data_IF_086862276536
#
_entry.id   IF_086862276536
#
_cell.length_a   1.000
_cell.length_b   1.000
_cell.length_c   1.000
_cell.angle_alpha   90.00
_cell.angle_beta   90.00
_cell.angle_gamma   90.00
#
_symmetry.space_group_name_H-M   'P 1'
#
loop_
_entity.id
_entity.type
_entity.pdbx_description
1 polymer ?
#
# COMPACT_ATOMS: atom_id res chain seq x y z
N UNK A 1 -19.82 41.92 0.61
CA UNK A 1 -19.16 43.03 1.63
C UNK A 1 -18.06 43.78 1.18
N UNK A 2 -18.05 45.15 1.85
CA UNK A 2 -17.64 46.19 1.39
C UNK A 2 -15.54 45.87 2.11
N UNK A 3 -14.64 46.26 1.12
CA UNK A 3 -13.19 45.64 1.27
C UNK A 3 -12.77 46.01 2.25
N UNK A 4 -13.22 47.81 2.57
CA UNK A 4 -12.86 48.44 3.92
C UNK A 4 -13.07 47.49 5.39
N UNK A 5 -13.96 47.08 5.19
CA UNK A 5 -14.73 46.11 6.10
C UNK A 5 -13.78 44.61 6.78
N UNK A 6 -13.68 43.78 5.50
CA UNK A 6 -12.97 42.95 5.39
C UNK A 6 -11.41 43.39 5.53
N UNK A 7 -10.96 44.44 5.48
CA UNK A 7 -9.33 44.30 5.60
C UNK A 7 -9.39 44.91 7.01
N UNK A 8 -10.65 45.59 7.65
CA UNK A 8 -10.55 45.92 8.95
C UNK A 8 -10.60 45.19 9.78
N UNK A 9 -11.92 43.60 9.07
CA UNK A 9 -11.88 42.57 10.28
C UNK A 9 -10.50 41.95 10.08
N UNK A 10 -9.74 41.42 8.96
CA UNK A 10 -8.53 40.74 9.42
C UNK A 10 -7.71 41.67 10.17
N UNK A 11 -7.51 42.56 9.84
CA UNK A 11 -6.46 43.46 10.81
C UNK A 11 -7.11 43.02 12.39
N UNK A 12 -8.12 43.12 12.86
CA UNK A 12 -8.24 42.64 14.22
C UNK A 12 -8.36 42.06 14.39
N UNK A 13 -8.75 40.51 13.83
CA UNK A 13 -8.25 38.79 13.75
C UNK A 13 -6.66 38.54 14.20
N UNK A 14 -5.61 39.45 13.36
CA UNK A 14 -4.33 39.03 13.60
C UNK A 14 -4.11 39.95 14.29
N UNK A 15 -4.40 41.31 15.43
CA UNK A 15 -4.09 41.38 15.95
C UNK A 15 -4.60 40.89 17.68
N UNK A 16 -5.70 40.47 17.56
CA UNK A 16 -5.96 39.38 18.44
C UNK A 16 -5.23 38.19 19.15
N UNK A 17 -4.74 37.88 17.68
CA UNK A 17 -3.84 36.52 17.76
C UNK A 17 -2.07 36.90 18.61
N UNK A 18 -1.96 38.00 18.10
CA UNK A 18 -0.87 39.01 18.78
C UNK A 18 -0.73 39.11 20.05
N UNK A 19 -1.86 39.61 20.63
CA UNK A 19 -1.77 40.48 21.61
C UNK A 19 -1.17 39.14 23.04
N UNK A 20 -1.69 38.26 22.33
CA UNK A 20 -1.39 36.87 23.97
C UNK A 20 -0.56 35.96 22.93
N UNK A 21 0.81 36.65 23.07
CA UNK A 21 1.22 35.13 22.09
C UNK A 21 1.66 33.94 22.78
N UNK A 22 1.84 33.52 23.97
CA UNK A 22 2.10 32.61 24.70
C UNK A 22 0.88 31.33 24.76
N UNK A 23 -0.32 31.76 25.20
CA UNK A 23 -1.50 30.81 24.90
C UNK A 23 -2.26 30.68 23.35
N UNK A 24 -1.66 31.97 22.48
CA UNK A 24 -1.97 31.47 21.22
C UNK A 24 -0.92 30.44 20.58
N UNK A 25 0.18 31.02 21.00
CA UNK A 25 1.23 29.43 20.63
C UNK A 25 1.11 28.67 21.04
N UNK A 26 0.15 27.68 22.13
CA UNK A 26 0.08 26.88 22.63
C UNK A 26 -0.98 26.03 22.27
N UNK A 27 -2.12 26.97 21.00
CA UNK A 27 -2.81 26.58 20.78
C UNK A 27 -2.50 25.81 18.96
N UNK A 28 -1.68 27.24 18.34
CA UNK A 28 -1.25 26.86 17.21
C UNK A 28 -0.72 25.56 17.22
N UNK A 29 0.46 25.30 18.62
CA UNK A 29 1.55 23.94 18.35
C UNK A 29 0.18 23.08 18.40
N UNK A 30 -0.74 22.97 19.26
CA UNK A 30 -1.17 22.25 19.01
C UNK A 30 -2.18 21.55 17.95
N UNK A 31 -2.73 22.41 17.13
CA UNK A 31 -3.33 22.19 16.33
C UNK A 31 -1.93 21.73 14.99
N UNK A 32 -0.50 22.52 14.98
CA UNK A 32 0.34 22.20 14.16
C UNK A 32 0.46 20.65 14.10
N UNK A 33 0.56 20.08 15.99
CA UNK A 33 1.01 18.75 15.72
C UNK A 33 -0.41 17.78 15.37
N UNK A 34 -1.02 18.09 15.71
CA UNK A 34 -2.51 17.26 15.18
C UNK A 34 -2.68 17.29 14.28
N UNK A 35 -2.40 18.36 13.63
CA UNK A 35 -2.35 18.72 11.62
C UNK A 35 -1.20 17.41 10.95
N UNK A 36 -0.02 17.85 11.63
CA UNK A 36 1.17 16.86 11.60
C UNK A 36 0.73 15.13 11.71
N UNK A 37 0.23 14.49 12.53
CA UNK A 37 -0.41 13.62 12.58
C UNK A 37 -1.44 13.25 11.64
N UNK A 38 -2.23 13.78 11.73
CA UNK A 38 -3.41 13.58 10.23
C UNK A 38 -2.67 13.20 9.02
N UNK A 39 -1.67 14.21 8.71
CA UNK A 39 -1.20 14.40 7.24
C UNK A 39 -0.04 13.45 7.38
N UNK A 40 0.65 13.37 8.37
CA UNK A 40 1.54 11.95 8.54
C UNK A 40 0.56 10.53 8.36
N UNK A 41 0.23 10.63 8.76
CA UNK A 41 -0.59 9.06 9.03
C UNK A 41 -2.13 9.21 7.90
N UNK A 42 -2.44 9.90 7.44
CA UNK A 42 -3.42 9.55 6.03
C UNK A 42 -2.32 9.38 4.97
N UNK A 43 -1.07 9.87 4.87
CA UNK A 43 -0.12 9.56 3.85
C UNK A 43 0.48 8.57 4.03
N UNK A 44 1.03 7.70 5.38
CA UNK A 44 1.04 6.16 5.68
C UNK A 44 0.18 5.70 5.35
N UNK A 45 -0.86 5.71 5.30
CA UNK A 45 -2.38 4.97 5.79
C UNK A 45 -2.64 4.53 4.09
N UNK A 46 -2.50 5.58 2.96
CA UNK A 46 -2.51 5.15 1.42
C UNK A 46 -1.00 5.11 0.73
N UNK A 47 -0.29 5.32 1.03
CA UNK A 47 0.74 4.90 0.23
C UNK A 47 1.68 3.53 0.89
N UNK A 48 1.09 3.22 2.39
CA UNK A 48 2.03 2.11 2.55
C UNK A 48 1.50 0.18 1.94
N UNK A 49 -0.06 0.40 2.00
CA UNK A 49 -0.84 -0.33 0.98
C UNK A 49 0.14 -0.68 -0.21
N UNK A 50 -0.49 0.97 -1.03
CA UNK A 50 0.04 0.49 -2.56
C UNK A 50 0.99 0.36 -2.71
N UNK A 51 2.18 0.57 -1.94
CA UNK A 51 3.61 0.53 -1.81
C UNK A 51 4.07 -0.97 -1.99
N UNK A 52 3.93 -1.03 -0.49
CA UNK A 52 3.52 -3.02 -0.32
C UNK A 52 2.90 -3.68 -1.56
N UNK A 53 1.51 -3.37 -2.12
CA UNK A 53 0.89 -4.08 -2.77
C UNK A 53 1.89 -3.98 -4.47
N UNK A 54 2.70 -3.29 -4.93
CA UNK A 54 3.80 -3.10 -5.46
C UNK A 54 4.87 -4.04 -5.52
N UNK A 55 4.99 -3.67 -4.23
CA UNK A 55 6.70 -4.69 -3.79
C UNK A 55 6.14 -6.00 -3.96
N UNK A 56 5.30 -6.32 -3.08
CA UNK A 56 4.63 -7.96 -2.97
C UNK A 56 3.93 -8.04 -4.55
N UNK A 57 3.48 -7.41 -5.66
CA UNK A 57 3.17 -7.67 -6.61
C UNK A 57 4.56 -8.04 -7.76
N UNK A 58 5.67 -7.36 -7.55
CA UNK A 58 6.93 -7.72 -8.06
C UNK A 58 7.35 -9.47 -7.24
N UNK A 59 7.00 -9.73 -6.12
CA UNK A 59 6.81 -11.19 -5.62
C UNK A 59 6.43 -12.05 -6.11
N UNK A 60 6.65 -12.35 -7.36
CA UNK A 60 5.25 -13.43 -7.74
C UNK A 60 4.90 -13.51 -8.63
N UNK A 61 4.64 -14.65 -9.80
CA UNK A 61 3.26 -14.50 -10.47
C UNK A 61 1.89 -13.79 -10.21
N UNK A 62 1.54 -12.74 -10.97
CA UNK A 62 -0.06 -12.36 -10.09
C UNK A 62 -0.79 -13.02 -11.52
N UNK A 63 -0.87 -13.69 -12.78
CA UNK A 63 -1.67 -14.41 -13.86
C UNK A 63 -0.98 -15.88 -14.47
N UNK A 64 -1.75 -16.37 -14.34
CA UNK A 64 -1.22 -17.84 -14.67
C UNK A 64 -2.34 -17.94 -16.22
N UNK A 65 -1.90 -18.41 -16.86
CA UNK A 65 -2.26 -18.69 -18.17
C UNK A 65 -2.06 -20.36 -18.33
N UNK A 66 -3.40 -21.00 -18.26
CA UNK A 66 -3.58 -22.46 -18.22
C UNK A 66 -4.43 -23.32 -19.61
N UNK A 67 -4.34 -24.42 -19.40
CA UNK A 67 -5.05 -24.92 -20.76
C UNK A 67 -6.01 -24.59 -20.76
N UNK A 68 -7.32 -24.12 -21.62
CA UNK A 68 -8.73 -24.42 -21.35
C UNK A 68 -9.08 -26.08 -21.48
N UNK A 69 -10.33 -25.57 -21.81
CA UNK A 69 -11.16 -27.40 -21.81
C UNK A 69 -10.73 -28.35 -20.81
N UNK A 70 -10.20 -28.17 -19.56
CA UNK A 70 -9.97 -29.17 -18.81
C UNK A 70 -8.82 -30.38 -19.04
N UNK A 71 -7.73 -29.46 -20.56
CA UNK A 71 -6.60 -30.41 -21.32
C UNK A 71 -5.96 -30.43 -19.86
N UNK A 72 -4.78 -31.18 -19.90
CA UNK A 72 -3.43 -31.07 -19.38
C UNK A 72 -2.48 -30.20 -19.88
N UNK A 73 -2.38 -29.76 -20.79
CA UNK A 73 -1.31 -29.03 -21.99
C UNK A 73 -1.92 -28.02 -23.02
N UNK A 74 -1.08 -27.32 -23.09
CA UNK A 74 -1.59 -26.27 -24.41
C UNK A 74 0.06 -26.13 -25.26
N UNK A 75 -0.06 -26.25 -26.33
CA UNK A 75 0.75 -25.47 -27.41
C UNK A 75 1.26 -24.02 -26.90
N UNK A 76 2.54 -23.80 -26.54
CA UNK A 76 2.96 -22.44 -26.84
C UNK A 76 2.90 -21.67 -27.76
N UNK A 77 2.12 -21.96 -28.64
CA UNK A 77 1.64 -20.94 -30.14
C UNK A 77 0.75 -20.42 -29.66
N UNK A 78 -0.56 -20.89 -28.55
CA UNK A 78 -1.87 -20.64 -28.26
C UNK A 78 -1.28 -19.67 -26.96
N UNK A 79 -0.33 -18.92 -26.57
CA UNK A 79 -0.14 -18.02 -25.43
C UNK A 79 0.61 -16.81 -26.47
N UNK A 80 0.94 -16.98 -27.77
CA UNK A 80 0.97 -15.88 -28.25
C UNK A 80 -0.07 -14.61 -27.97
N UNK A 81 -0.96 -14.85 -28.49
CA UNK A 81 -2.09 -13.67 -28.76
C UNK A 81 -2.25 -13.12 -27.28
N UNK A 82 -1.65 -13.85 -26.29
CA UNK A 82 -2.06 -13.36 -24.72
C UNK A 82 -1.45 -12.26 -24.79
N UNK A 83 -0.15 -12.49 -25.23
CA UNK A 83 1.11 -11.81 -25.21
C UNK A 83 0.76 -10.28 -25.58
N UNK A 84 0.23 -10.13 -27.03
CA UNK A 84 -0.58 -9.48 -27.81
C UNK A 84 -1.09 -8.92 -27.23
N UNK A 85 -2.29 -8.92 -25.95
CA UNK A 85 -3.17 -8.36 -25.21
C UNK A 85 -2.18 -7.28 -24.35
N UNK A 86 -1.38 -7.91 -23.89
CA UNK A 86 -0.65 -7.53 -23.07
C UNK A 86 0.77 -6.38 -22.91
N UNK A 87 0.68 -5.88 -24.72
CA UNK A 87 1.65 -5.19 -24.97
C UNK A 87 2.03 -3.49 -24.83
N UNK A 88 0.31 -3.68 -23.76
CA UNK A 88 0.13 -1.83 -23.45
C UNK A 88 0.94 -2.05 -21.79
N UNK A 89 1.03 -3.21 -20.99
CA UNK A 89 1.56 -3.52 -19.88
C UNK A 89 2.68 -3.87 -19.72
N UNK A 90 3.72 -3.45 -18.59
CA UNK A 90 4.83 -3.68 -18.77
C UNK A 90 5.16 -5.08 -17.92
N UNK A 91 5.51 -6.01 -18.40
CA UNK A 91 5.80 -7.55 -17.77
C UNK A 91 7.02 -7.65 -17.79
N UNK A 92 7.53 -8.27 -16.35
CA UNK A 92 8.20 -8.38 -15.32
C UNK A 92 8.98 -9.24 -15.59
N UNK A 93 8.17 -10.70 -16.07
CA UNK A 93 8.79 -11.98 -16.77
C UNK A 93 7.41 -12.66 -17.21
N UNK A 94 7.48 -14.02 -17.89
CA UNK A 94 7.17 -14.72 -17.92
C UNK A 94 7.28 -16.35 -17.72
N UNK A 95 7.30 -17.06 -17.27
CA UNK A 95 8.18 -18.23 -16.94
C UNK A 95 7.01 -19.50 -17.80
N UNK A 96 7.49 -20.12 -18.50
CA UNK A 96 6.77 -20.97 -19.02
C UNK A 96 7.04 -22.58 -17.82
N UNK A 97 5.93 -23.49 -17.59
CA UNK A 97 6.22 -25.09 -17.13
C UNK A 97 5.58 -25.83 -17.98
N UNK A 98 6.19 -26.90 -17.87
CA UNK A 98 5.60 -27.82 -18.58
C UNK A 98 5.54 -29.47 -17.02
N UNK A 99 4.22 -29.85 -16.38
CA UNK A 99 4.78 -30.78 -15.33
C UNK A 99 4.36 -32.09 -15.95
N UNK A 100 5.50 -32.94 -15.73
CA UNK A 100 5.45 -34.52 -15.81
C UNK A 100 5.43 -35.03 -14.81
N UNK A 101 4.91 -36.42 -14.01
CA UNK A 101 5.69 -37.61 -13.62
C UNK A 101 6.27 -38.30 -14.27
N UNK A 102 7.70 -38.25 -13.63
CA UNK A 102 8.94 -39.10 -14.01
C UNK A 102 9.03 -39.70 -12.86
N UNK A 103 10.18 -40.95 -13.23
CA UNK A 103 10.87 -41.63 -12.17
C UNK A 103 11.97 -40.66 -12.09
N UNK A 104 12.43 -40.75 -10.33
CA UNK A 104 13.89 -40.39 -10.07
C UNK A 104 14.06 -41.26 -9.12
N UNK A 105 15.47 -42.07 -9.64
CA UNK A 105 15.94 -43.18 -8.50
C UNK A 105 14.83 -43.62 -8.38
N UNK A 106 13.88 -44.59 -9.48
CA UNK A 106 13.12 -45.28 -8.93
C UNK A 106 11.65 -45.20 -8.46
N UNK A 107 11.82 -43.36 -7.77
CA UNK A 107 10.83 -43.00 -7.41
C UNK A 107 9.84 -41.99 -8.29
N UNK A 108 8.25 -42.11 -8.47
CA UNK A 108 7.86 -41.49 -8.73
C UNK A 108 7.67 -39.88 -8.22
N UNK A 109 7.88 -39.04 -9.32
CA UNK A 109 8.28 -37.74 -8.79
C UNK A 109 7.50 -36.78 -10.16
N UNK A 110 6.83 -35.82 -9.55
CA UNK A 110 6.74 -34.56 -10.05
C UNK A 110 7.54 -33.87 -10.83
N UNK A 111 8.32 -33.87 -11.93
CA UNK A 111 8.99 -33.02 -12.72
C UNK A 111 8.55 -31.39 -13.20
N UNK A 112 9.12 -30.71 -13.31
CA UNK A 112 8.62 -29.29 -13.93
C UNK A 112 9.77 -28.90 -15.05
N UNK A 113 9.48 -29.22 -16.46
CA UNK A 113 10.05 -28.24 -16.80
C UNK A 113 9.92 -26.64 -17.55
N UNK A 114 11.01 -26.26 -16.84
CA UNK A 114 11.04 -24.10 -17.10
C UNK A 114 11.86 -23.60 -17.34
N UNK A 115 11.75 -22.22 -17.52
CA UNK A 115 12.82 -21.43 -18.26
C UNK A 115 13.51 -20.67 -17.08
N UNK A 116 14.76 -21.31 -16.71
CA UNK A 116 15.26 -20.24 -15.80
C UNK A 116 15.86 -19.17 -15.56
N UNK A 117 15.70 -18.31 -16.87
CA UNK A 117 15.90 -17.24 -16.91
C UNK A 117 14.50 -16.14 -16.64
N UNK A 118 13.64 -16.97 -17.15
CA UNK A 118 12.76 -16.43 -16.52
C UNK A 118 12.15 -16.70 -15.14
N UNK A 119 11.79 -17.51 -14.46
CA UNK A 119 11.81 -17.98 -13.72
C UNK A 119 12.05 -17.14 -12.09
N UNK A 120 13.75 -17.10 -12.45
CA UNK A 120 14.39 -15.56 -11.56
C UNK A 120 13.28 -14.29 -11.66
N UNK A 121 12.74 -13.89 -12.49
CA UNK A 121 11.93 -12.41 -12.45
C UNK A 121 10.91 -13.17 -11.95
N UNK A 122 9.72 -14.08 -11.79
CA UNK A 122 8.50 -14.44 -11.98
C UNK A 122 8.68 -14.88 -10.50
N UNK A 123 9.56 -15.49 -9.60
CA UNK A 123 9.56 -16.42 -8.55
C UNK A 123 10.81 -16.11 -8.14
N UNK A 124 11.24 -14.92 -7.05
CA UNK A 124 12.28 -14.43 -7.10
C UNK A 124 12.77 -15.06 -5.17
N UNK A 125 11.20 -15.33 -4.94
CA UNK A 125 11.47 -16.16 -3.53
C UNK A 125 12.19 -17.85 -3.57
N UNK A 126 12.11 -18.16 -4.52
CA UNK A 126 13.15 -19.11 -5.09
C UNK A 126 14.52 -19.18 -4.33
N UNK A 127 14.93 -19.99 -3.37
CA UNK A 127 16.10 -19.96 -2.56
C UNK A 127 17.02 -20.77 -3.17
N UNK A 128 17.78 -20.77 -3.70
CA UNK A 128 18.69 -21.61 -4.12
C UNK A 128 19.73 -21.88 -3.78
N UNK A 129 20.07 -23.26 -3.15
CA UNK A 129 21.75 -23.64 -2.85
C UNK A 129 22.56 -24.47 -3.83
N UNK A 130 22.83 -23.60 -4.41
CA UNK A 130 23.77 -24.36 -5.71
C UNK A 130 23.94 -23.11 -6.91
N UNK A 131 23.59 -24.23 -8.00
CA UNK A 131 24.04 -23.45 -9.55
C UNK A 131 22.41 -24.13 -10.04
N UNK A 132 21.57 -22.73 -11.07
CA UNK A 132 20.32 -22.76 -11.65
C UNK A 132 20.77 -24.05 -12.36
N UNK A 133 19.89 -24.80 -13.52
CA UNK A 133 20.59 -25.51 -14.43
C UNK A 133 20.56 -24.51 -15.79
N UNK A 134 21.71 -25.02 -16.33
CA UNK A 134 21.67 -24.29 -17.46
C UNK A 134 20.94 -24.74 -19.00
N UNK A 135 20.59 -23.90 -19.52
CA UNK A 135 19.41 -24.19 -20.98
C UNK A 135 19.98 -25.31 -21.80
N UNK A 136 19.49 -26.01 -22.06
CA UNK A 136 19.61 -27.47 -22.53
C UNK A 136 20.90 -28.46 -21.95
N UNK A 137 20.84 -28.21 -20.86
CA UNK A 137 21.82 -29.42 -20.00
C UNK A 137 21.36 -30.45 -19.50
N UNK A 138 22.17 -31.22 -19.15
CA UNK A 138 21.54 -32.39 -18.55
C UNK A 138 21.61 -32.17 -16.41
N UNK A 139 21.18 -31.08 -16.07
CA UNK A 139 20.97 -30.63 -14.78
C UNK A 139 20.13 -30.93 -14.51
N UNK A 140 19.60 -30.84 -12.94
CA UNK A 140 18.45 -31.02 -12.08
C UNK A 140 18.42 -30.11 -10.73
N UNK A 141 17.22 -29.54 -10.90
CA UNK A 141 17.14 -28.68 -9.75
C UNK A 141 16.07 -29.33 -8.78
N UNK A 142 16.49 -30.08 -7.22
CA UNK A 142 15.69 -30.35 -6.57
C UNK A 142 15.12 -29.65 -5.59
N UNK A 143 13.61 -29.71 -5.36
CA UNK A 143 13.01 -29.43 -4.03
C UNK A 143 13.94 -30.03 -2.59
N UNK A 144 13.47 -28.99 -1.69
CA UNK A 144 14.34 -29.42 -0.27
C UNK A 144 13.89 -30.47 0.05
N UNK A 145 12.81 -30.74 0.18
CA UNK A 145 12.38 -32.15 0.71
C UNK A 145 12.62 -33.35 0.01
N UNK A 146 12.33 -32.67 -1.42
CA UNK A 146 13.27 -34.57 -2.49
C UNK A 146 14.46 -34.46 -1.94
N UNK A 147 14.96 -33.47 -2.29
CA UNK A 147 16.98 -33.77 -1.54
C UNK A 147 17.22 -34.26 -0.36
N UNK A 148 16.07 -34.16 0.70
CA UNK A 148 16.36 -34.67 1.87
C UNK A 148 15.99 -36.07 1.64
N UNK A 149 15.12 -36.63 0.98
CA UNK A 149 14.19 -38.04 1.01
C UNK A 149 15.44 -38.65 -0.11
N UNK A 150 16.18 -38.37 -0.61
CA UNK A 150 16.75 -38.89 -1.65
C UNK A 150 18.57 -38.92 -1.10
N UNK A 151 18.63 -38.33 -0.01
CA UNK A 151 20.03 -37.75 0.29
C UNK A 151 21.08 -37.02 -0.82
N UNK A 152 20.32 -36.44 -1.40
CA UNK A 152 20.96 -35.66 -2.67
C UNK A 152 21.54 -34.66 -2.53
N UNK A 153 22.73 -34.25 -2.96
CA UNK A 153 23.42 -33.28 -2.33
C UNK A 153 23.91 -32.31 -4.44
N UNK A 154 24.19 -31.05 -4.01
CA UNK A 154 25.17 -30.76 -5.43
C UNK A 154 25.93 -31.15 -5.82
N UNK A 155 25.46 -31.35 -7.07
CA UNK A 155 26.99 -32.37 -8.04
C UNK A 155 26.50 -33.59 -7.45
N UNK A 156 25.68 -34.24 -6.64
CA UNK A 156 25.13 -35.87 -6.62
C UNK A 156 24.62 -36.09 -8.42
N UNK A 157 24.34 -37.29 -8.61
CA UNK A 157 23.84 -38.00 -9.91
C UNK A 157 22.41 -38.45 -9.25
N UNK A 158 21.54 -38.26 -10.33
CA UNK A 158 19.94 -38.65 -10.28
C UNK A 158 19.36 -39.12 -11.63
N UNK A 159 19.35 -40.61 -11.24
CA UNK A 159 18.76 -41.19 -12.84
C UNK A 159 17.30 -40.77 -12.74
N UNK A 160 16.88 -40.27 -13.79
CA UNK A 160 15.64 -39.65 -14.56
C UNK A 160 15.29 -40.64 -15.67
N UNK A 161 14.08 -41.61 -15.46
CA UNK A 161 13.63 -42.34 -16.48
C UNK A 161 11.99 -41.79 -16.40
N UNK A 162 11.53 -42.13 -17.28
CA UNK A 162 9.74 -42.20 -18.07
C UNK A 162 9.27 -43.21 -16.75
N UNK A 163 8.15 -43.18 -17.21
CA UNK A 163 7.39 -43.61 -15.90
C UNK A 163 7.02 -45.57 -16.75
N UNK A 164 7.24 -45.27 -17.91
CA UNK A 164 6.92 -46.72 -18.74
C UNK A 164 8.39 -47.30 -18.54
N UNK A 165 9.21 -46.77 -18.26
CA UNK A 165 10.87 -47.29 -18.50
C UNK A 165 11.14 -47.83 -19.55
N UNK A 166 11.04 -46.66 -20.52
CA UNK A 166 11.33 -46.50 -21.93
C UNK A 166 12.07 -46.19 -22.58
N UNK A 167 12.64 -44.95 -21.56
CA UNK A 167 13.68 -44.19 -21.68
C UNK A 167 14.23 -44.03 -20.34
N UNK A 168 15.63 -43.37 -20.00
CA UNK A 168 16.36 -43.34 -18.74
C UNK A 168 17.83 -42.74 -18.79
N UNK A 169 17.96 -41.44 -18.32
CA UNK A 169 19.38 -40.58 -18.28
C UNK A 169 19.38 -40.05 -17.00
N UNK A 170 21.09 -40.10 -17.49
CA UNK A 170 21.86 -39.56 -16.06
C UNK A 170 21.61 -37.76 -16.25
N UNK A 171 21.45 -37.37 -14.65
CA UNK A 171 21.08 -35.83 -14.68
C UNK A 171 22.31 -35.92 -13.18
N UNK A 172 22.76 -34.76 -13.29
CA UNK A 172 23.73 -33.87 -11.94
C UNK A 172 22.90 -33.00 -11.66
N UNK A 173 22.68 -33.17 -10.21
CA UNK A 173 22.35 -32.31 -9.62
C UNK A 173 23.06 -30.63 -9.60
N UNK A 174 22.31 -29.70 -9.64
CA UNK A 174 23.13 -28.29 -9.76
C UNK A 174 23.00 -27.69 -8.62
N UNK A 175 21.65 -27.83 -7.92
CA UNK A 175 21.70 -27.23 -7.08
C UNK A 175 20.23 -27.60 -5.94
N UNK A 176 19.82 -27.29 -4.97
CA UNK A 176 18.46 -27.81 -4.04
C UNK A 176 17.80 -26.22 -4.24
N UNK A 177 16.22 -25.98 -4.56
CA UNK A 177 15.55 -25.03 -4.03
C UNK A 177 14.92 -25.13 -2.88
N UNK A 178 14.86 -23.85 -2.36
CA UNK A 178 13.55 -23.78 -1.06
C UNK A 178 12.37 -22.84 -1.96
N UNK A 179 11.39 -23.12 -1.33
CA UNK A 179 10.32 -22.51 -1.86
C UNK A 179 9.32 -21.71 -0.59
N UNK A 180 9.18 -22.73 0.46
CA UNK A 180 8.74 -22.84 1.76
C UNK A 180 7.40 -23.81 1.63
N UNK A 181 6.96 -24.04 -0.04
CA UNK A 181 5.93 -24.56 -0.19
C UNK A 181 5.91 -26.13 -0.65
N UNK A 182 4.58 -26.49 -1.68
CA UNK A 182 4.64 -27.61 -2.31
C UNK A 182 5.66 -28.24 -3.33
N UNK A 183 6.28 -26.96 -3.90
CA UNK A 183 6.88 -27.24 -4.96
C UNK A 183 8.81 -27.62 -4.49
N UNK A 184 8.81 -27.97 -3.58
CA UNK A 184 9.92 -28.36 -2.50
C UNK A 184 9.71 -29.81 -2.87
N UNK A 185 8.90 -30.47 -3.34
CA UNK A 185 8.67 -31.82 -3.23
C UNK A 185 8.52 -32.36 -5.13
N UNK A 186 8.97 -31.23 -5.41
CA UNK A 186 9.14 -31.29 -7.32
C UNK A 186 11.20 -31.35 -7.50
N UNK A 187 10.97 -31.78 -8.53
CA UNK A 187 12.42 -31.91 -9.34
C UNK A 187 12.16 -30.81 -10.10
N UNK A 188 13.00 -30.16 -10.91
CA UNK A 188 12.79 -28.30 -11.74
C UNK A 188 14.28 -29.31 -13.13
N UNK A 189 13.89 -29.09 -14.23
CA UNK A 189 14.82 -29.24 -15.53
C UNK A 189 14.50 -28.15 -16.46
N UNK A 190 15.37 -27.94 -17.07
CA UNK A 190 15.56 -26.98 -18.55
C UNK A 190 14.27 -27.61 -19.44
N UNK A 191 13.16 -26.87 -19.56
CA UNK A 191 12.02 -26.86 -20.64
C UNK A 191 12.52 -27.59 -21.94
N UNK A 192 13.43 -27.17 -22.38
CA UNK A 192 13.64 -27.71 -23.58
C UNK A 192 14.57 -28.96 -23.66
N UNK A 193 15.26 -29.11 -22.78
CA UNK A 193 15.58 -30.45 -22.67
C UNK A 193 14.32 -31.60 -22.17
N UNK A 194 13.57 -31.11 -20.86
CA UNK A 194 12.33 -32.10 -20.88
C UNK A 194 11.61 -32.05 -21.96
N UNK A 195 11.41 -31.26 -23.05
CA UNK A 195 10.88 -31.39 -24.56
C UNK A 195 11.73 -32.57 -25.42
N UNK A 196 12.70 -32.60 -25.26
CA UNK A 196 13.46 -33.77 -25.81
C UNK A 196 13.43 -34.80 -25.09
N UNK A 197 13.40 -34.89 -23.86
CA UNK A 197 13.50 -36.01 -23.05
C UNK A 197 11.82 -36.65 -23.55
N UNK A 198 11.13 -36.03 -23.37
CA UNK A 198 9.74 -36.45 -23.81
C UNK A 198 9.15 -36.54 -25.45
N UNK A 199 10.31 -36.06 -26.44
CA UNK A 199 9.76 -36.45 -27.30
C UNK A 199 8.38 -35.43 -28.11
N UNK A 200 8.28 -34.14 -27.13
CA UNK A 200 6.89 -33.56 -27.40
C UNK A 200 6.83 -31.77 -27.14
N UNK A 201 7.87 -31.60 -28.33
CA UNK A 201 8.35 -30.23 -28.91
C UNK A 201 7.31 -29.53 -28.29
N UNK A 202 7.10 -27.80 -27.69
CA UNK A 202 6.31 -26.58 -27.35
C UNK A 202 5.12 -26.92 -26.91
N UNK A 203 5.36 -28.26 -25.89
CA UNK A 203 3.68 -28.04 -25.29
C UNK A 203 4.23 -27.70 -23.45
N UNK A 204 3.13 -26.97 -22.78
CA UNK A 204 3.04 -26.25 -21.99
C UNK A 204 2.12 -26.71 -21.01
N UNK A 205 2.32 -27.09 -19.40
CA UNK A 205 1.17 -27.21 -18.62
C UNK A 205 0.52 -26.12 -18.02
N UNK A 206 1.38 -24.87 -18.21
CA UNK A 206 0.97 -23.48 -17.71
C UNK A 206 2.35 -22.60 -18.26
N UNK A 207 1.57 -21.55 -18.16
CA UNK A 207 2.81 -20.39 -17.87
C UNK A 207 2.32 -19.27 -16.39
N UNK A 208 3.29 -19.08 -15.85
CA UNK A 208 3.49 -18.08 -15.03
C UNK A 208 3.98 -16.77 -15.74
N UNK A 209 3.07 -15.37 -15.62
CA UNK A 209 3.33 -14.17 -16.05
C UNK A 209 2.75 -12.95 -14.42
N UNK A 210 4.09 -12.55 -14.27
CA UNK A 210 4.04 -11.10 -13.51
C UNK A 210 4.02 -10.10 -14.49
N UNK A 211 2.77 -9.14 -14.17
CA UNK A 211 2.18 -8.10 -15.17
C UNK A 211 2.66 -6.86 -13.73
N UNK A 212 3.05 -5.63 -14.34
CA UNK A 212 2.39 -4.31 -13.50
C UNK A 212 1.09 -4.20 -13.99
N UNK A 213 -0.05 -4.06 -13.28
CA UNK A 213 -1.15 -3.71 -13.55
C UNK A 213 -1.91 -4.08 -12.15
N UNK A 214 -2.80 -2.93 -11.86
CA UNK A 214 -3.74 -3.10 -10.59
C UNK A 214 -5.12 -4.31 -10.65
N UNK A 215 -5.31 -4.70 -9.35
CA UNK A 215 -5.82 -6.04 -9.31
C UNK A 215 -7.46 -6.11 -10.22
N UNK A 216 -8.16 -4.95 -9.84
CA UNK A 216 -9.45 -4.35 -10.50
C UNK A 216 -9.07 -4.58 -12.46
N UNK A 217 -8.12 -4.01 -12.42
CA UNK A 217 -7.60 -3.80 -14.08
C UNK A 217 -7.09 -5.35 -14.91
N UNK A 218 -6.27 -6.17 -13.59
CA UNK A 218 -5.93 -7.06 -13.99
C UNK A 218 -7.13 -8.73 -14.14
N UNK A 219 -7.85 -8.45 -13.37
CA UNK A 219 -9.19 -9.14 -13.42
C UNK A 219 -10.17 -8.74 -14.40
N UNK A 220 -10.11 -7.88 -15.09
CA UNK A 220 -10.93 -7.12 -16.18
C UNK A 220 -10.40 -7.73 -17.33
N UNK A 221 -9.31 -7.85 -17.19
CA UNK A 221 -7.94 -8.02 -18.21
C UNK A 221 -8.30 -9.73 -18.89
N UNK A 222 -8.25 -10.37 -17.28
CA UNK A 222 -7.68 -12.06 -17.76
C UNK A 222 -9.33 -12.29 -18.29
N UNK A 223 -10.69 -11.52 -17.55
CA UNK A 223 -12.15 -11.89 -18.16
C UNK A 223 -11.53 -11.86 -19.53
N UNK A 224 -11.26 -10.76 -20.19
CA UNK A 224 -11.15 -10.34 -22.33
C UNK A 224 -10.59 -11.60 -22.40
N UNK A 225 -9.29 -11.55 -22.24
CA UNK A 225 -7.99 -12.67 -22.42
C UNK A 225 -9.18 -14.10 -22.45
N UNK A 226 -9.85 -14.74 -21.81
CA UNK A 226 -10.73 -15.58 -21.83
C UNK A 226 -11.85 -15.82 -22.75
N UNK A 227 -12.44 -14.57 -22.76
CA UNK A 227 -13.52 -14.47 -24.05
C UNK A 227 -12.70 -14.36 -25.54
N UNK A 228 -11.06 -14.38 -25.74
CA UNK A 228 -10.83 -13.89 -26.72
C UNK A 228 -9.61 -15.05 -27.24
N UNK A 229 -9.25 -16.02 -26.24
CA UNK A 229 -8.27 -17.19 -26.29
C UNK A 229 -9.33 -18.82 -25.97
N UNK A 230 -9.69 -18.92 -26.65
CA UNK A 230 -10.36 -20.61 -26.64
C UNK A 230 -9.60 -21.76 -26.20
N UNK A 231 -8.09 -21.49 -25.93
CA UNK A 231 -7.22 -22.34 -25.79
C UNK A 231 -6.76 -22.07 -24.85
N UNK A 232 -6.74 -20.96 -23.85
CA UNK A 232 -6.10 -20.50 -23.14
C UNK A 232 -7.26 -20.47 -22.05
N UNK A 233 -7.23 -20.60 -20.63
CA UNK A 233 -7.69 -20.32 -19.59
C UNK A 233 -6.80 -19.12 -18.73
N UNK A 234 -6.96 -17.92 -18.58
CA UNK A 234 -6.03 -17.05 -17.72
C UNK A 234 -6.48 -17.05 -16.33
N UNK A 235 -5.64 -17.00 -15.26
CA UNK A 235 -6.51 -17.18 -13.93
C UNK A 235 -5.50 -16.42 -13.02
N UNK A 236 -6.32 -15.39 -12.28
CA UNK A 236 -5.66 -14.19 -11.52
C UNK A 236 -5.17 -15.47 -10.27
N UNK A 237 -4.09 -15.10 -10.01
CA UNK A 237 -3.15 -15.61 -8.64
C UNK A 237 -3.61 -14.62 -7.06
N UNK A 238 -4.73 -14.86 -6.47
CA UNK A 238 -4.77 -14.14 -5.35
C UNK A 238 -3.78 -14.70 -4.11
N UNK A 239 -2.43 -14.47 -4.62
CA UNK A 239 -1.56 -15.25 -3.80
C UNK A 239 -1.29 -14.23 -2.38
N UNK A 240 -1.34 -14.06 -1.27
CA UNK A 240 -0.96 -13.60 -0.34
C UNK A 240 -2.40 -12.07 0.25
N UNK A 241 -3.06 -11.83 -0.43
CA UNK A 241 -4.08 -10.96 -0.46
C UNK A 241 -4.91 -10.77 0.88
N UNK A 242 -5.14 -12.33 0.79
CA UNK A 242 -6.53 -12.60 2.67
C UNK A 242 -5.45 -12.68 4.00
N UNK A 243 -4.53 -13.17 3.66
CA UNK A 243 -3.89 -12.56 4.87
C UNK A 243 -3.09 -11.32 5.11
N UNK A 244 -2.89 -10.56 4.20
CA UNK A 244 -2.07 -9.48 3.81
C UNK A 244 -3.15 -7.99 4.39
N UNK A 245 -4.39 -8.70 3.40
CA UNK A 245 -5.88 -7.54 4.04
C UNK A 245 -6.31 -7.54 5.24
N UNK A 246 -6.12 -8.79 6.36
CA UNK A 246 -6.25 -8.76 7.41
C UNK A 246 -5.20 -7.83 8.65
N UNK A 247 -4.00 -8.28 8.03
CA UNK A 247 -2.95 -7.34 8.99
C UNK A 247 -2.50 -6.10 8.69
N UNK A 248 -3.04 -5.43 7.24
CA UNK A 248 -2.94 -4.23 6.96
C UNK A 248 -4.33 -3.46 7.66
N UNK A 249 -5.42 -4.09 7.17
CA UNK A 249 -6.75 -3.96 7.73
C UNK A 249 -6.85 -3.87 9.56
N UNK A 250 -5.69 -4.44 10.13
CA UNK A 250 -5.44 -4.22 11.74
C UNK A 250 -4.59 -3.36 11.47
N UNK A 251 -3.63 -3.23 10.89
CA UNK A 251 -2.65 -1.56 11.12
C UNK A 251 -3.03 -0.33 10.62
N UNK A 252 -4.49 -0.24 9.80
CA UNK A 252 -5.31 0.87 9.48
C UNK A 252 -6.03 1.49 10.16
N UNK A 253 -6.52 -0.06 10.67
CA UNK A 253 -7.57 0.16 12.32
C UNK A 253 -6.69 0.82 13.32
N UNK A 254 -5.54 0.75 14.01
CA UNK A 254 -4.82 0.74 14.99
C UNK A 254 -4.34 2.68 14.51
N UNK A 255 -4.05 2.61 13.21
CA UNK A 255 -4.22 4.43 12.38
C UNK A 255 -5.07 4.78 12.69
N UNK A 256 -6.01 4.66 12.43
CA UNK A 256 -7.62 5.66 12.64
C UNK A 256 -8.09 5.85 13.61
N UNK A 257 -7.66 4.82 14.57
CA UNK A 257 -7.69 4.84 16.06
C UNK A 257 -6.81 6.40 17.03
N UNK A 258 -5.70 6.16 16.40
CA UNK A 258 -4.47 7.07 16.99
C UNK A 258 -5.27 8.01 16.21
N UNK A 259 -5.54 8.23 15.12
CA UNK A 259 -5.82 9.74 14.49
C UNK A 259 -6.92 10.33 15.37
N UNK A 260 -8.00 9.87 15.07
CA UNK A 260 -9.20 9.78 16.32
C UNK A 260 -9.02 10.31 18.07
N UNK A 261 -8.06 9.48 18.50
CA UNK A 261 -7.68 10.04 19.82
C UNK A 261 -6.72 11.26 20.03
N UNK A 262 -6.08 11.74 18.83
CA UNK A 262 -4.97 12.67 19.06
C UNK A 262 -6.11 14.25 18.30
N UNK A 263 -7.11 13.96 17.36
CA UNK A 263 -8.12 14.84 17.01
C UNK A 263 -9.25 15.61 18.17
N UNK A 264 -9.50 14.09 18.98
CA UNK A 264 -10.26 14.66 20.40
C UNK A 264 -9.22 15.17 21.03
N UNK A 265 -7.61 15.11 21.46
CA UNK A 265 -6.91 15.64 22.09
C UNK A 265 -6.86 17.47 21.94
N UNK A 266 -6.86 17.43 19.92
CA UNK A 266 -6.52 19.18 19.72
C UNK A 266 -8.25 19.63 20.10
N UNK A 267 -9.12 18.86 20.05
CA UNK A 267 -10.39 19.70 19.85
C UNK A 267 -10.69 19.95 21.56
N UNK A 268 -10.02 19.18 22.31
CA UNK A 268 -9.98 19.68 24.14
C UNK A 268 -9.23 21.00 24.01
N UNK A 269 -8.20 20.55 23.64
CA UNK A 269 -7.05 21.78 24.39
C UNK A 269 -7.07 23.29 23.34
N UNK A 270 -7.63 23.02 22.14
CA UNK A 270 -8.31 24.94 21.58
C UNK A 270 -9.43 25.04 22.11
N UNK A 271 -10.67 24.15 22.97
CA UNK A 271 -12.08 24.34 23.47
C UNK A 271 -11.11 25.10 25.23
N UNK A 272 -10.24 24.45 25.46
CA UNK A 272 -10.14 25.29 26.70
C UNK A 272 -9.36 26.23 26.44
N UNK A 273 -8.35 26.43 26.00
CA UNK A 273 -7.75 27.98 25.14
C UNK A 273 -8.78 28.86 25.08
N UNK A 274 -9.44 28.34 24.14
CA UNK A 274 -10.88 29.22 23.79
C UNK A 274 -11.90 29.97 24.51
N UNK A 275 -11.88 28.74 25.57
CA UNK A 275 -12.64 29.44 26.80
C UNK A 275 -11.68 30.38 27.83
N UNK A 276 -10.62 30.00 27.80
CA UNK A 276 -9.78 30.75 28.73
C UNK A 276 -9.21 32.57 27.75
N UNK A 277 -9.53 32.62 26.92
CA UNK A 277 -9.75 33.82 25.90
C UNK A 277 -10.97 34.58 26.08
N UNK A 278 -11.25 33.84 25.43
CA UNK A 278 -13.25 34.30 25.84
C UNK A 278 -13.50 34.81 27.78
N UNK A 279 -12.91 34.21 28.79
CA UNK A 279 -12.84 34.85 29.61
C UNK A 279 -12.26 35.55 30.27
N UNK A 280 -10.98 35.89 30.17
CA UNK A 280 -10.04 37.25 29.82
C UNK A 280 -10.75 38.55 29.30
N UNK A 281 -11.15 38.13 28.11
CA UNK A 281 -11.78 39.07 26.81
C UNK A 281 -13.41 39.40 27.65
N UNK A 282 -14.15 38.85 28.89
CA UNK A 282 -15.50 39.23 29.11
C UNK A 282 -15.73 40.50 28.99
N UNK A 283 -15.11 41.94 29.72
CA UNK A 283 -15.12 43.19 30.07
C UNK A 283 -15.24 43.52 28.09
N UNK A 284 -14.37 43.59 27.20
CA UNK A 284 -14.37 44.09 25.55
C UNK A 284 -15.89 42.99 25.31
N UNK A 285 -15.90 42.65 25.47
CA UNK A 285 -16.95 41.47 25.37
C UNK A 285 -18.62 42.07 25.59
N UNK A 286 -18.76 42.89 26.92
CA UNK A 286 -19.40 43.04 27.96
C UNK A 286 -19.43 45.06 26.77
N UNK A 287 -18.89 45.58 26.61
CA UNK A 287 -18.52 47.11 26.30
C UNK A 287 -19.03 46.89 24.35
N UNK A 288 -18.50 46.07 23.86
CA UNK A 288 -18.58 45.82 22.36
C UNK A 288 -20.42 45.97 22.56
N UNK A 289 -20.78 45.02 23.28
CA UNK A 289 -22.28 44.82 23.32
C UNK A 289 -23.38 45.85 23.86
N UNK A 290 -22.85 46.68 24.93
CA UNK A 290 -23.45 47.98 25.46
C UNK A 290 -23.16 48.95 24.33
N UNK A 291 -22.27 48.98 23.02
CA UNK A 291 -22.37 49.41 22.10
C UNK A 291 -22.87 49.26 20.65
N UNK A 292 -24.44 48.14 20.99
CA UNK A 292 -24.92 47.84 19.80
C UNK A 292 -24.19 46.50 19.39
N UNK A 293 -22.90 46.15 19.51
CA UNK A 293 -22.94 44.63 18.50
C UNK A 293 -23.60 43.43 19.35
N UNK A 294 -24.15 42.78 17.88
CA UNK A 294 -24.69 41.64 17.66
C UNK A 294 -24.10 40.71 18.40
N UNK A 295 -25.07 39.54 18.74
CA UNK A 295 -24.04 37.97 19.43
C UNK A 295 -23.50 37.57 18.00
N UNK A 296 -24.25 37.80 16.75
CA UNK A 296 -23.59 37.06 15.80
C UNK A 296 -22.38 37.64 15.22
N UNK A 297 -22.04 39.31 15.50
CA UNK A 297 -20.68 40.11 15.13
C UNK A 297 -19.38 38.97 16.01
N UNK A 298 -20.02 38.73 17.46
CA UNK A 298 -19.32 38.44 18.91
C UNK A 298 -18.55 36.99 18.27
N UNK A 299 -19.62 36.05 18.18
CA UNK A 299 -19.34 34.73 17.62
C UNK A 299 -18.76 34.82 16.25
N UNK A 300 -19.01 35.42 14.96
CA UNK A 300 -18.24 35.80 14.04
C UNK A 300 -16.40 35.99 14.01
N UNK A 301 -16.01 37.19 15.05
CA UNK A 301 -14.53 37.29 15.68
C UNK A 301 -14.12 36.25 16.15
N UNK A 302 -14.83 35.42 17.19
CA UNK A 302 -14.24 34.03 17.54
C UNK A 302 -13.72 32.66 16.63
N UNK A 303 -14.94 32.90 15.44
CA UNK A 303 -14.71 31.71 14.88
C UNK A 303 -13.88 31.89 13.39
N UNK A 304 -13.72 33.78 13.25
CA UNK A 304 -12.44 33.61 12.54
C UNK A 304 -11.37 33.91 12.99
N UNK A 305 -11.06 34.01 14.31
CA UNK A 305 -10.02 33.75 15.14
C UNK A 305 -9.20 32.25 15.14
N UNK A 306 -10.19 31.32 15.32
CA UNK A 306 -10.26 29.82 15.10
C UNK A 306 -10.17 28.80 13.80
N UNK A 307 -10.70 29.88 12.30
CA UNK A 307 -10.27 29.32 11.11
C UNK A 307 -8.73 29.30 10.92
N UNK A 308 -8.40 31.10 11.50
CA UNK A 308 -6.74 31.51 10.90
C UNK A 308 -6.22 30.94 11.98
N UNK A 309 -6.50 30.41 12.95
CA UNK A 309 -5.45 29.44 13.66
C UNK A 309 -5.34 27.84 13.19
N UNK A 310 -6.75 27.56 13.14
CA UNK A 310 -6.52 26.26 12.15
C UNK A 310 -5.82 26.13 10.77
N UNK A 311 -6.02 27.28 9.97
CA UNK A 311 -5.23 27.08 8.84
C UNK A 311 -4.05 27.45 8.92
N UNK A 312 -3.29 28.36 9.84
CA UNK A 312 -2.15 28.59 9.99
C UNK A 312 -1.27 26.95 10.46
N UNK A 313 -2.15 26.55 11.37
CA UNK A 313 -1.50 25.20 11.98
C UNK A 313 -1.85 24.31 11.23
N UNK A 314 -3.11 24.18 10.61
CA UNK A 314 -2.71 23.04 8.94
C UNK A 314 -1.69 23.43 8.32
N UNK A 315 -1.11 24.40 7.84
CA UNK A 315 -0.23 24.84 7.15
C UNK A 315 1.56 24.08 7.90
N UNK A 316 0.96 24.52 8.71
CA UNK A 316 2.70 24.18 9.36
C UNK A 316 2.47 22.29 9.55
N UNK A 317 1.41 22.19 10.17
CA UNK A 317 1.43 20.71 10.22
C UNK A 317 1.61 20.03 9.13
N UNK A 318 0.75 20.22 8.01
CA UNK A 318 1.04 19.53 7.16
C UNK A 318 2.24 19.54 6.44
N UNK A 319 2.94 20.80 6.49
CA UNK A 319 4.80 20.62 6.62
C UNK A 319 5.05 19.95 6.66
N UNK A 320 5.04 19.66 8.13
CA UNK A 320 6.06 18.98 9.29
C UNK A 320 5.58 17.41 8.96
N UNK A 321 4.10 17.13 8.74
CA UNK A 321 3.63 16.02 8.27
C UNK A 321 4.13 15.44 7.18
N UNK A 322 4.31 16.00 6.59
CA UNK A 322 5.23 15.69 5.09
C UNK A 322 6.94 15.70 5.55
N UNK A 323 7.52 16.26 5.96
CA UNK A 323 8.97 16.08 7.01
C UNK A 323 9.02 14.63 6.94
N UNK A 324 7.80 14.35 8.04
CA UNK A 324 7.87 12.77 9.08
C UNK A 324 7.11 11.76 8.13
N UNK A 325 6.59 12.00 6.97
CA UNK A 325 6.55 11.10 5.72
C UNK A 325 7.53 10.71 5.27
N UNK A 326 8.60 11.66 5.00
CA UNK A 326 9.58 11.68 4.10
C UNK A 326 10.50 10.62 4.96
N UNK A 327 10.88 11.04 6.07
CA UNK A 327 11.80 10.26 7.06
C UNK A 327 11.20 8.85 7.15
N UNK A 328 10.12 8.62 7.03
CA UNK A 328 9.45 7.16 7.57
C UNK A 328 9.77 6.43 5.90
N UNK A 329 8.90 6.97 4.88
CA UNK A 329 9.64 6.43 3.13
C UNK A 329 11.12 6.01 3.09
N UNK A 330 11.74 7.00 3.97
CA UNK A 330 13.71 6.74 3.12
C UNK A 330 13.54 5.30 4.61
N UNK A 331 13.34 5.38 5.87
CA UNK A 331 14.18 5.20 6.68
C UNK A 331 13.55 3.31 6.31
N UNK A 332 11.73 3.13 5.87
CA UNK A 332 11.83 2.16 6.45
C UNK A 332 11.59 1.58 4.89
N UNK A 333 11.71 2.30 3.71
CA UNK A 333 10.70 1.57 2.44
C UNK A 333 12.31 2.26 1.54
N UNK A 334 13.41 3.09 1.74
CA UNK A 334 14.77 2.81 0.82
C UNK A 334 14.15 4.22 -0.41
N UNK A 335 13.02 4.39 -0.46
CA UNK A 335 12.39 5.41 -1.61
C UNK A 335 11.45 6.65 -0.79
N UNK A 336 11.84 7.70 -1.68
CA UNK A 336 10.69 9.00 -1.21
C UNK A 336 9.56 8.58 -1.54
N UNK A 337 8.50 9.23 -0.35
CA UNK A 337 7.33 9.00 -0.98
C UNK A 337 6.35 10.10 -2.00
N UNK A 338 5.25 9.76 -2.96
CA UNK A 338 4.56 11.36 -3.54
C UNK A 338 4.08 11.80 -3.01
N UNK A 339 4.35 13.16 -3.33
CA UNK A 339 3.63 13.98 -2.23
C UNK A 339 2.01 14.41 -2.80
N UNK A 340 0.96 13.50 -2.05
CA UNK A 340 -0.17 14.28 -2.61
C UNK A 340 -0.80 15.40 -2.37
N UNK A 341 -1.52 16.07 -3.62
CA UNK A 341 -1.62 17.41 -3.13
C UNK A 341 -3.18 17.37 -2.54
N UNK A 342 -3.90 16.50 -3.00
CA UNK A 342 -5.33 16.34 -2.49
C UNK A 342 -5.66 16.42 -0.74
N UNK A 343 -4.60 15.27 -0.17
CA UNK A 343 -4.11 15.36 1.12
C UNK A 343 -3.44 16.34 2.07
N UNK A 344 -2.61 17.40 1.22
CA UNK A 344 -2.39 18.70 1.90
C UNK A 344 -3.78 19.56 2.12
N UNK A 345 -4.17 19.56 0.81
CA UNK A 345 -5.99 20.29 1.28
C UNK A 345 -6.85 20.24 2.07
N UNK A 346 -6.85 18.99 2.32
CA UNK A 346 -7.53 18.03 3.36
C UNK A 346 -7.38 17.88 4.52
N UNK A 347 -5.86 18.01 4.73
CA UNK A 347 -5.92 18.41 6.30
C UNK A 347 -5.74 19.46 6.25
N UNK A 348 -5.84 20.73 5.50
CA UNK A 348 -5.56 22.26 5.81
C UNK A 348 -7.62 22.24 6.60
N UNK A 349 -8.35 22.06 5.58
CA UNK A 349 -9.61 22.08 5.65
C UNK A 349 -10.16 21.15 7.78
N UNK A 350 -9.56 20.43 7.53
CA UNK A 350 -9.48 19.43 8.52
C UNK A 350 -9.62 20.14 9.76
N UNK A 351 -8.21 20.91 9.60
CA UNK A 351 -7.79 21.56 10.50
C UNK A 351 -8.69 22.96 11.09
N UNK A 352 -9.44 23.58 9.83
CA UNK A 352 -10.29 24.37 10.51
C UNK A 352 -11.18 24.29 10.68
N UNK A 353 -12.11 22.76 10.30
CA UNK A 353 -13.12 22.47 10.74
C UNK A 353 -13.13 21.77 12.47
N UNK A 354 -11.95 21.32 12.69
CA UNK A 354 -11.67 21.00 14.18
C UNK A 354 -11.63 22.00 15.10
N UNK A 355 -10.83 23.45 14.81
CA UNK A 355 -11.13 24.29 15.50
C UNK A 355 -11.94 25.12 15.51
N UNK A 356 -12.78 24.98 14.42
CA UNK A 356 -14.20 25.85 14.30
C UNK A 356 -15.03 24.98 15.38
N UNK A 357 -14.82 23.72 15.04
CA UNK A 357 -16.10 22.77 15.92
C UNK A 357 -15.73 23.39 17.25
N UNK A 358 -14.16 22.97 18.15
CA UNK A 358 -13.81 23.52 19.52
C UNK A 358 -14.16 24.67 19.99
N UNK A 359 -14.16 25.47 19.06
CA UNK A 359 -14.71 26.41 19.67
C UNK A 359 -16.05 27.00 20.00
N UNK A 360 -16.98 26.33 19.30
CA UNK A 360 -18.04 26.65 19.05
C UNK A 360 -19.19 26.22 20.52
N UNK A 361 -18.59 25.40 22.08
CA UNK A 361 -18.39 25.45 23.18
C UNK A 361 -18.44 26.74 23.68
N UNK A 362 -17.20 27.49 24.03
CA UNK A 362 -16.22 28.61 24.60
C UNK A 362 -17.50 29.92 23.85
N UNK A 363 -17.27 29.87 21.73
CA UNK A 363 -18.12 31.07 21.29
C UNK A 363 -19.86 31.30 22.37
N UNK A 364 -20.37 30.28 22.53
CA UNK A 364 -21.85 29.87 23.11
C UNK A 364 -21.77 30.60 24.70
N UNK A 365 -20.45 30.11 25.74
CA UNK A 365 -20.38 31.43 26.73
C UNK A 365 -20.00 32.82 26.46
N UNK A 366 -19.36 32.93 25.62
CA UNK A 366 -18.87 34.70 25.00
C UNK A 366 -20.08 35.25 24.77
N UNK A 367 -21.00 34.31 24.17
CA UNK A 367 -22.90 35.46 23.63
C UNK A 367 -23.34 35.51 24.64
N UNK A 368 -23.02 34.52 26.21
CA UNK A 368 -24.10 35.05 26.90
C UNK A 368 -23.51 36.10 28.18
N UNK A 369 -22.50 36.78 27.86
CA UNK A 369 -22.17 37.81 28.41
C UNK A 369 -23.14 38.53 28.28
N UNK A 370 -23.85 38.78 29.87
CA UNK A 370 -24.75 40.36 30.35
C UNK A 370 -23.54 42.08 30.21
N UNK A 371 -23.68 42.68 29.54
CA UNK A 371 -23.23 44.08 29.52
C UNK A 371 -23.32 44.78 31.03
N UNK A 372 -24.29 44.02 31.61
CA UNK A 372 -24.75 45.20 33.23
C UNK A 372 -24.13 44.55 34.10
N UNK A 373 -23.73 43.31 34.20
CA UNK A 373 -22.76 42.72 34.96
C UNK A 373 -21.64 42.87 35.08
N UNK A 374 -20.93 42.85 33.91
CA UNK A 374 -19.52 42.41 33.29
C UNK A 374 -18.88 44.27 33.91
N UNK A 375 -19.78 45.31 33.08
CA UNK A 375 -19.29 46.72 33.72
C UNK A 375 -19.75 46.92 35.41
N UNK A 376 -20.40 46.57 35.98
CA UNK A 376 -20.18 46.67 37.29
C UNK A 376 -19.41 46.47 38.47
N UNK A 377 -18.50 45.36 37.68
CA UNK A 377 -17.04 44.96 38.12
C UNK A 377 -17.47 43.67 38.73
N UNK A 378 -18.64 42.93 39.00
CA UNK A 378 -18.83 41.54 39.68
C UNK A 378 -18.64 40.53 38.56
#
# INVERSE_FOLDING_TARGET
>A
MNIKRLHMYLVMVTNALLRRKLRMFIALLAVAIGATIISGMITVYKEVPEQMGREFRAYGANLLLLPANGKATMEEAAVAPVYDMLKDKEIIGAAPFLYERLKINESPVLTGGTDFNEIRKVSPYWQINGEMPKENSKEILLGYELSERFQAKPGSQVIVALGDGTKEETYTVSGIVRTGGKEEQFAYVDIKSLWDFLGKPNLLSMVQVSVVANSGDLEALAARMAAETPDVHPQTVKQIAASEQTVLGKLQALVLLVTVVVLLLTLVCVGTTMTEVVSERRREIGLKKALGATNRNIAGEFFGESCMLGFIGGIIGTGCGYLFALAVGVNVFGRSLEVSFPIAIMTIILSIVVTAVATMLPVRTAVKVEPAIVLRGE
#
